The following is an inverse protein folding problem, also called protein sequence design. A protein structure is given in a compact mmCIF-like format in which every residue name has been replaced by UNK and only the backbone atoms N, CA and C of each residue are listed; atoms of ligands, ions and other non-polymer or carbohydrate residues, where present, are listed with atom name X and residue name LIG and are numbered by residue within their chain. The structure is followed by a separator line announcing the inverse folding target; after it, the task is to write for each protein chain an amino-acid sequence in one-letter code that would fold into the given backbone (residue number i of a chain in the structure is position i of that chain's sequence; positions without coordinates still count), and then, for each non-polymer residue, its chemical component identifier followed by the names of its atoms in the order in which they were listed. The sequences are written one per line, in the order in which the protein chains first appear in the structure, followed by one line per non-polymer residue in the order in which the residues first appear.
data_IF_441102204158
#
_entry.id   IF_441102204158
#
_cell.length_a   1.000
_cell.length_b   1.000
_cell.length_c   1.000
_cell.angle_alpha   90.00
_cell.angle_beta   90.00
_cell.angle_gamma   90.00
#
_symmetry.space_group_name_H-M   'P 1'
#
loop_
_entity.id
_entity.type
_entity.pdbx_description
1 polymer ?
#
# COMPACT_ATOMS: atom_id res chain seq x y z
N UNK A 1 -4.95 13.63 -4.21
CA UNK A 1 -4.60 12.43 -5.40
C UNK A 1 -5.47 11.32 -5.98
N UNK A 2 -7.60 11.93 -5.46
CA UNK A 2 -8.08 11.27 -6.38
C UNK A 2 -8.81 11.78 -8.06
N UNK A 3 -7.99 12.98 -8.30
CA UNK A 3 -8.87 13.79 -9.74
C UNK A 3 -7.89 12.85 -10.33
N UNK A 4 -6.92 12.10 -10.40
CA UNK A 4 -5.74 11.37 -11.54
C UNK A 4 -6.05 9.69 -11.69
N UNK A 5 -7.02 9.90 -10.84
CA UNK A 5 -7.39 8.16 -10.85
C UNK A 5 -6.44 6.70 -10.09
N UNK A 6 -5.45 7.91 -8.83
CA UNK A 6 -4.65 6.84 -8.38
C UNK A 6 -5.17 7.02 -6.87
N UNK A 7 -5.25 5.79 -6.31
CA UNK A 7 -5.72 5.78 -5.20
C UNK A 7 -4.62 4.75 -4.01
N UNK A 8 -4.25 5.45 -3.27
CA UNK A 8 -3.19 4.19 -2.23
C UNK A 8 -3.68 3.97 -1.02
N UNK A 9 -3.71 2.46 -0.36
CA UNK A 9 -3.84 2.09 0.50
C UNK A 9 -2.91 1.37 1.42
N UNK A 10 -2.43 1.87 2.46
CA UNK A 10 -1.54 1.40 3.03
C UNK A 10 -2.31 0.28 4.05
N UNK A 11 -1.82 -0.92 3.75
CA UNK A 11 -2.12 -2.40 4.58
C UNK A 11 -1.08 -2.03 6.05
N UNK A 12 -1.06 -2.01 6.78
CA UNK A 12 -0.24 -2.23 8.43
C UNK A 12 -0.41 -3.90 8.85
N UNK A 13 1.21 -4.18 9.19
CA UNK A 13 1.24 -5.83 10.10
C UNK A 13 1.47 -5.35 11.16
N UNK A 14 1.03 -3.68 11.95
CA UNK A 14 1.48 -3.82 13.30
C UNK A 14 0.11 -4.77 14.15
N UNK A 15 0.52 -4.66 15.58
CA UNK A 15 -0.26 -5.49 16.49
C UNK A 15 -0.79 -4.31 17.64
N UNK A 16 -0.36 -3.09 17.60
CA UNK A 16 -0.65 -2.07 18.50
C UNK A 16 -1.29 -0.81 17.55
N UNK A 17 -2.52 -0.82 18.03
CA UNK A 17 -3.57 0.61 17.34
C UNK A 17 -2.88 1.77 17.82
N UNK A 18 -2.75 1.82 18.91
CA UNK A 18 -1.95 3.41 19.47
C UNK A 18 -0.77 3.76 18.78
N UNK A 19 0.28 2.58 19.02
CA UNK A 19 1.38 2.83 18.30
C UNK A 19 1.36 2.84 16.45
N UNK A 20 0.40 2.02 15.76
CA UNK A 20 0.23 2.44 14.18
C UNK A 20 -0.67 3.67 13.71
N UNK A 21 -1.50 4.02 14.98
CA UNK A 21 -2.41 5.77 14.95
C UNK A 21 -1.33 6.65 14.97
N UNK A 22 -0.47 6.68 15.94
CA UNK A 22 0.85 7.62 16.17
C UNK A 22 1.71 7.75 15.16
N UNK A 23 2.14 6.53 14.43
CA UNK A 23 2.86 6.77 13.03
C UNK A 23 2.02 7.19 12.09
N UNK A 24 1.28 6.68 11.79
CA UNK A 24 -0.22 7.97 10.94
C UNK A 24 0.25 9.23 11.35
N UNK A 25 0.02 9.73 12.05
CA UNK A 25 -0.05 11.04 12.89
C UNK A 25 1.09 11.78 12.56
N UNK A 26 2.07 11.15 12.99
CA UNK A 26 3.81 11.52 12.79
C UNK A 26 4.40 11.41 11.87
N UNK A 27 3.99 10.67 10.69
CA UNK A 27 4.75 10.75 9.32
C UNK A 27 3.83 11.32 8.17
N UNK A 28 2.44 11.89 8.52
CA UNK A 28 1.48 12.82 8.37
C UNK A 28 1.03 12.19 6.61
N UNK A 29 0.70 10.60 7.02
CA UNK A 29 0.64 9.70 5.90
C UNK A 29 -1.48 10.01 5.87
N UNK A 30 -1.36 10.48 4.73
CA UNK A 30 -2.74 11.00 4.41
C UNK A 30 -3.44 10.28 3.20
N UNK A 31 -3.08 8.83 2.87
CA UNK A 31 -4.09 8.27 2.51
C UNK A 31 -4.37 6.56 3.15
N UNK A 32 -5.41 6.01 2.83
CA UNK A 32 -6.41 5.31 3.44
C UNK A 32 -5.14 4.24 3.99
N UNK A 33 -5.60 3.79 5.17
CA UNK A 33 -4.56 3.47 6.24
C UNK A 33 -5.63 2.14 6.77
N UNK A 34 -5.04 0.80 6.30
CA UNK A 34 -6.41 -0.43 7.69
C UNK A 34 -4.92 -1.70 8.05
N UNK A 35 -5.87 -2.04 8.72
CA UNK A 35 -5.07 -2.85 9.77
C UNK A 35 -6.02 -3.89 9.96
N UNK A 36 -5.70 -5.23 10.42
CA UNK A 36 -6.54 -6.63 10.78
C UNK A 36 -5.52 -6.29 12.20
N UNK A 37 -4.41 -5.88 13.00
CA UNK A 37 -3.79 -5.97 14.00
C UNK A 37 -3.23 -6.89 14.67
N UNK A 38 -3.09 -8.05 13.33
CA UNK A 38 -2.79 -9.34 13.32
C UNK A 38 -1.02 -10.11 13.05
N UNK A 39 -0.18 -8.50 12.66
CA UNK A 39 0.75 -9.08 12.26
C UNK A 39 1.09 -9.89 10.93
N UNK A 40 2.21 -11.24 11.01
CA UNK A 40 2.31 -11.93 9.78
C UNK A 40 0.57 -12.67 9.41
N UNK A 41 0.01 -12.58 10.74
CA UNK A 41 -1.69 -13.17 10.36
C UNK A 41 -2.60 -12.31 9.27
N UNK A 42 -2.29 -11.03 9.31
CA UNK A 42 -2.88 -10.18 8.37
C UNK A 42 -3.57 -10.86 7.29
N UNK A 43 -4.84 -11.13 7.10
CA UNK A 43 -5.25 -12.03 5.74
C UNK A 43 -5.05 -10.95 4.13
N UNK A 44 -4.94 -10.05 4.33
CA UNK A 44 -4.65 -9.11 2.77
C UNK A 44 -2.92 -9.65 2.93
N UNK A 45 -2.37 -9.29 3.69
CA UNK A 45 -0.76 -9.72 3.22
C UNK A 45 -0.35 -11.24 2.66
N UNK A 46 -1.32 -11.93 3.57
CA UNK A 46 -1.36 -13.92 3.24
C UNK A 46 -1.96 -14.13 2.01
N UNK A 47 -3.09 -13.23 1.03
CA UNK A 47 -4.05 -13.52 -0.20
C UNK A 47 -2.73 -13.22 -0.77
N UNK A 48 -2.11 -11.72 -0.81
CA UNK A 48 -1.04 -10.93 -1.69
C UNK A 48 0.62 -12.07 -1.83
N UNK A 49 0.37 -12.90 -0.66
CA UNK A 49 1.88 -13.53 -0.69
C UNK A 49 3.13 -13.19 0.18
N UNK A 50 2.45 -11.89 0.74
CA UNK A 50 3.70 -10.81 1.25
C UNK A 50 4.17 -11.71 2.31
N UNK A 51 5.51 -12.06 1.90
CA UNK A 51 7.01 -12.68 2.96
C UNK A 51 7.39 -11.66 3.69
N UNK A 52 8.06 -10.41 3.26
CA UNK A 52 8.97 -9.03 3.48
C UNK A 52 7.90 -8.21 3.74
N UNK A 53 8.40 -6.89 4.43
CA UNK A 53 7.77 -5.78 4.28
C UNK A 53 8.96 -5.25 4.37
N UNK A 54 8.94 -3.77 3.22
CA UNK A 54 7.83 -3.08 2.68
C UNK A 54 7.60 -3.93 1.86
N UNK A 55 6.15 -4.55 0.73
CA UNK A 55 5.72 -4.60 -0.23
C UNK A 55 5.07 -3.67 -0.64
N UNK A 56 4.98 -3.45 -2.22
CA UNK A 56 4.43 -2.78 -2.91
C UNK A 56 3.05 -3.37 -4.14
N UNK A 57 2.04 -3.71 -4.55
CA UNK A 57 1.11 -3.77 -5.36
C UNK A 57 0.70 -2.39 -6.01
N UNK A 58 0.77 -2.64 -7.64
CA UNK A 58 -0.32 -1.64 -8.21
C UNK A 58 -1.03 -2.59 -8.94
N UNK A 59 -2.43 -2.59 -8.54
CA UNK A 59 -3.37 -2.61 -9.44
C UNK A 59 -4.02 -1.91 -10.36
N UNK A 60 -4.45 -2.20 -12.08
CA UNK A 60 -5.07 -1.80 -12.49
C UNK A 60 -6.79 -1.62 -12.47
N UNK A 61 -7.69 -0.69 -12.93
CA UNK A 61 -8.95 -0.63 -12.09
C UNK A 61 -10.29 -1.96 -12.33
N UNK A 62 -9.38 -2.99 -12.73
CA UNK A 62 -10.10 -4.15 -12.67
C UNK A 62 -9.68 -5.05 -11.63
N UNK A 63 -9.19 -4.60 -10.67
CA UNK A 63 -8.17 -5.02 -10.11
C UNK A 63 -7.19 -6.31 -10.02
N UNK A 64 -6.51 -6.60 -11.14
CA UNK A 64 -5.59 -7.02 -12.06
C UNK A 64 -4.20 -6.43 -11.72
N UNK A 65 -3.41 -7.63 -10.59
CA UNK A 65 -1.63 -7.11 -10.44
C UNK A 65 -1.18 -6.58 -11.75
N UNK A 66 -0.67 -5.35 -11.40
CA UNK A 66 -0.24 -5.08 -13.15
C UNK A 66 1.78 -4.54 -12.83
N UNK A 67 2.23 -4.91 -11.64
CA UNK A 67 3.54 -4.58 -11.01
C UNK A 67 3.51 -4.82 -9.11
N UNK A 68 5.00 -5.32 -8.65
CA UNK A 68 5.08 -6.00 -7.98
C UNK A 68 6.20 -5.16 -7.18
N UNK A 69 6.60 -4.72 -5.63
CA UNK A 69 8.01 -4.61 -5.67
C UNK A 69 9.02 -3.33 -5.92
N UNK A 70 7.67 -2.37 -6.49
CA UNK A 70 8.68 -1.29 -6.78
C UNK A 70 9.12 -0.29 -5.99
N UNK A 71 10.06 0.62 -5.85
CA UNK A 71 10.19 1.53 -5.13
C UNK A 71 11.02 2.70 -5.72
N UNK A 72 10.62 3.65 -4.97
CA UNK A 72 11.65 4.95 -5.12
C UNK A 72 11.23 5.77 -6.61
N UNK A 73 12.32 5.56 -7.31
CA UNK A 73 11.80 6.68 -8.62
C UNK A 73 11.04 5.27 -9.44
N UNK A 74 11.52 4.15 -9.11
CA UNK A 74 10.69 3.03 -10.29
C UNK A 74 9.25 2.92 -10.04
N UNK A 75 9.27 3.12 -8.85
CA UNK A 75 7.41 3.11 -8.66
C UNK A 75 6.95 4.36 -9.20
N UNK A 76 7.44 5.71 -9.00
CA UNK A 76 6.93 6.88 -9.55
C UNK A 76 7.04 6.95 -11.08
N UNK A 77 8.21 6.52 -11.99
CA UNK A 77 7.80 6.50 -13.15
C UNK A 77 6.63 5.12 -14.05
N UNK A 78 6.19 4.17 -12.97
CA UNK A 78 5.25 3.18 -13.48
C UNK A 78 3.57 3.57 -13.51
N UNK A 79 3.68 4.56 -11.97
CA UNK A 79 2.64 5.67 -11.37
C UNK A 79 2.36 6.46 -12.70
N UNK A 80 3.70 7.21 -13.06
CA UNK A 80 3.30 7.92 -14.24
C UNK A 80 2.55 7.66 -15.56
N UNK A 81 3.42 6.02 -15.86
CA UNK A 81 3.36 5.39 -17.10
C UNK A 81 1.68 5.43 -17.38
N UNK A 82 1.55 4.89 -16.19
CA UNK A 82 -0.18 4.29 -15.84
C UNK A 82 -0.95 5.25 -16.28
N UNK A 83 -1.12 6.23 -15.45
CA UNK A 83 -2.18 7.59 -15.89
C UNK A 83 -1.61 8.28 -16.72
N UNK A 84 -0.86 8.17 -17.78
CA UNK A 84 -0.70 9.18 -19.08
C UNK A 84 -1.81 8.60 -19.73
N UNK A 85 -2.03 7.44 -19.56
CA UNK A 85 -3.20 6.37 -20.78
C UNK A 85 -4.51 6.83 -20.24
#
# INVERSE_FOLDING_TARGET
MHKKGLNIIGVSLDKDAAKWKEAIAKDKLTWTHVSNLKFWDEPIAAQYGVQSIPATFILDASGKVVATDLRGDALRAKIEELLAK
#
